data_IF_040683940180
#
_entry.id   IF_040683940180
#
_cell.length_a   1.000
_cell.length_b   1.000
_cell.length_c   1.000
_cell.angle_alpha   90.00
_cell.angle_beta   90.00
_cell.angle_gamma   90.00
#
_symmetry.space_group_name_H-M   'P 1'
#
loop_
_entity.id
_entity.type
_entity.pdbx_description
1 polymer ?
#
# COMPACT_ATOMS: atom_id res chain seq x y z
N UNK A 1 19.19 9.62 6.69
CA UNK A 1 18.04 9.86 7.97
C UNK A 1 17.20 10.85 7.25
N UNK A 2 15.98 11.12 6.96
CA UNK A 2 15.18 12.44 6.64
C UNK A 2 14.52 12.60 6.21
N UNK A 3 13.42 13.56 7.04
CA UNK A 3 12.18 13.94 6.59
C UNK A 3 11.06 13.26 7.26
N UNK A 4 10.68 13.64 8.42
CA UNK A 4 9.52 13.30 9.22
C UNK A 4 9.58 14.30 10.29
N UNK A 5 9.71 16.41 9.87
CA UNK A 5 9.21 17.04 11.14
C UNK A 5 8.59 17.80 10.09
N UNK A 6 7.29 18.14 10.87
CA UNK A 6 6.27 19.64 10.79
C UNK A 6 5.39 18.90 10.32
N UNK A 7 3.99 19.31 10.02
CA UNK A 7 2.13 19.06 10.02
C UNK A 7 1.94 17.85 10.51
N UNK A 8 1.95 18.48 12.15
CA UNK A 8 0.61 17.50 13.33
C UNK A 8 -0.96 17.86 12.96
N UNK A 9 -1.38 16.73 12.25
CA UNK A 9 -2.74 16.14 12.44
C UNK A 9 -2.81 14.71 11.73
N UNK A 10 -2.51 15.07 10.18
CA UNK A 10 -2.66 14.45 8.86
C UNK A 10 -1.39 13.27 8.74
N UNK A 11 -0.49 14.00 8.60
CA UNK A 11 0.84 12.50 8.63
C UNK A 11 1.19 11.78 9.72
N UNK A 12 0.61 11.39 10.86
CA UNK A 12 0.87 10.11 11.38
C UNK A 12 -0.08 8.91 10.61
N UNK A 13 -0.71 9.09 9.76
CA UNK A 13 -1.49 7.87 9.64
C UNK A 13 -0.78 7.37 8.37
N UNK A 14 -0.65 8.66 7.41
CA UNK A 14 0.44 8.31 6.34
C UNK A 14 2.04 7.50 5.95
N UNK A 15 2.14 8.03 7.34
CA UNK A 15 3.47 7.31 7.72
C UNK A 15 3.99 5.91 7.45
N UNK A 16 2.99 5.62 8.71
CA UNK A 16 3.00 4.22 8.86
C UNK A 16 2.06 3.25 7.82
N UNK A 17 1.44 3.67 6.97
CA UNK A 17 0.85 2.73 5.69
C UNK A 17 2.33 2.50 4.96
N UNK A 18 2.98 3.75 4.61
CA UNK A 18 4.22 3.66 3.74
C UNK A 18 5.24 3.08 4.28
N UNK A 19 5.55 2.79 5.66
CA UNK A 19 6.57 2.34 5.99
C UNK A 19 5.98 0.42 6.10
N UNK A 20 4.94 0.36 6.08
CA UNK A 20 4.27 -1.24 5.90
C UNK A 20 4.18 -1.45 4.60
N UNK A 21 4.25 -0.36 3.85
CA UNK A 21 4.20 -1.06 2.27
C UNK A 21 5.52 -0.84 2.21
N UNK A 22 6.50 -0.17 2.08
CA UNK A 22 7.87 -0.42 1.92
C UNK A 22 8.81 -2.20 2.16
N UNK A 23 8.02 -2.63 3.76
CA UNK A 23 8.38 -3.82 4.01
C UNK A 23 8.09 -4.84 3.53
N UNK A 24 6.73 -4.63 2.73
CA UNK A 24 5.76 -5.53 1.77
C UNK A 24 6.69 -5.81 0.77
N UNK A 25 7.33 -4.56 0.42
CA UNK A 25 7.88 -4.12 -1.27
C UNK A 25 9.34 -4.65 -0.88
N UNK A 26 9.98 -4.73 0.14
CA UNK A 26 11.45 -5.32 0.34
C UNK A 26 12.43 -4.71 -0.01
N UNK A 27 13.03 -4.81 -0.78
CA UNK A 27 14.19 -4.15 -1.66
C UNK A 27 13.81 -3.34 -2.65
N UNK A 28 12.45 -3.44 -3.44
CA UNK A 28 11.89 -2.57 -4.35
C UNK A 28 11.54 -1.69 -3.68
N UNK A 29 11.82 -0.04 -4.30
CA UNK A 29 11.59 1.23 -3.59
C UNK A 29 10.47 1.27 -4.03
N UNK A 30 9.36 2.17 -3.08
CA UNK A 30 8.09 2.37 -3.11
C UNK A 30 7.95 3.70 -3.27
N UNK A 31 7.46 4.11 -4.48
CA UNK A 31 7.51 5.22 -4.74
C UNK A 31 6.28 6.16 -5.42
N UNK A 32 6.00 7.40 -5.25
CA UNK A 32 5.04 8.00 -4.81
C UNK A 32 4.60 8.79 -6.48
N UNK A 33 3.20 8.15 -6.90
CA UNK A 33 2.75 7.93 -7.96
C UNK A 33 1.70 9.83 -7.83
N UNK A 34 0.75 9.43 -6.73
CA UNK A 34 0.03 10.56 -6.69
C UNK A 34 0.11 10.99 -5.11
N UNK A 35 -0.45 12.18 -4.89
CA UNK A 35 -0.38 12.33 -2.98
C UNK A 35 -0.94 11.53 -2.34
N UNK A 36 -1.78 10.81 -2.87
CA UNK A 36 -2.65 9.28 -2.30
C UNK A 36 -2.15 8.38 -2.67
N UNK A 37 -1.51 7.82 -3.72
CA UNK A 37 -1.03 6.39 -4.11
C UNK A 37 0.65 5.89 -4.32
N UNK A 38 0.88 5.33 -3.59
CA UNK A 38 2.34 4.82 -3.49
C UNK A 38 2.11 3.12 -4.44
N UNK A 39 3.00 2.93 -5.33
CA UNK A 39 3.78 1.69 -5.82
C UNK A 39 5.01 1.22 -5.95
N UNK A 40 5.13 -0.05 -5.16
CA UNK A 40 6.09 -0.57 -5.85
C UNK A 40 6.16 -2.13 -6.92
N UNK A 41 7.46 -1.84 -7.51
CA UNK A 41 6.97 -3.36 -8.55
C UNK A 41 8.26 -4.48 -7.61
N UNK A 42 7.82 -5.23 -7.74
CA UNK A 42 8.43 -6.49 -7.17
C UNK A 42 8.91 -6.97 -8.50
N UNK A 43 8.98 -6.89 -9.23
CA UNK A 43 9.72 -7.69 -10.67
C UNK A 43 8.36 -8.80 -11.12
N UNK A 44 8.46 -9.01 -12.07
CA UNK A 44 8.02 -10.88 -12.82
C UNK A 44 5.92 -10.09 -12.99
N UNK A 45 5.71 -8.61 -12.92
CA UNK A 45 4.14 -8.62 -12.74
C UNK A 45 4.19 -8.38 -11.69
N UNK A 46 4.65 -8.59 -10.46
CA UNK A 46 4.37 -8.26 -9.03
C UNK A 46 4.01 -6.70 -8.67
N UNK A 47 3.21 -6.16 -8.06
CA UNK A 47 3.24 -4.80 -7.28
C UNK A 47 2.54 -5.07 -6.27
N UNK A 48 2.99 -3.98 -4.90
CA UNK A 48 2.38 -3.54 -4.22
C UNK A 48 1.89 -2.01 -4.24
N UNK A 49 0.94 -1.88 -3.86
CA UNK A 49 0.17 -0.10 -4.43
C UNK A 49 -0.36 -0.30 -2.40
N UNK A 50 0.07 1.36 -2.02
CA UNK A 50 -0.60 1.54 -0.53
C UNK A 50 -1.74 3.02 -1.32
N UNK A 51 -2.97 3.21 -1.02
CA UNK A 51 -3.66 4.02 -1.13
C UNK A 51 -4.34 4.50 0.39
N UNK A 52 -4.58 5.81 0.13
CA UNK A 52 -4.31 6.90 1.07
C UNK A 52 -5.85 6.95 1.37
N UNK A 53 -7.17 6.38 0.79
CA UNK A 53 -8.28 6.70 0.95
C UNK A 53 -9.02 5.89 0.02
N UNK A 54 -9.53 4.97 0.57
CA UNK A 54 -10.55 4.09 0.07
C UNK A 54 -11.90 4.74 -0.29
N UNK A 55 -12.76 4.85 -1.46
CA UNK A 55 -13.78 5.09 -1.61
C UNK A 55 -15.24 4.99 -0.36
N UNK A 56 -14.35 4.15 0.51
CA UNK A 56 -15.54 3.72 1.58
C UNK A 56 -14.81 4.34 2.54
N UNK A 57 -14.11 5.17 2.50
CA UNK A 57 -13.99 5.78 4.24
C UNK A 57 -14.83 6.03 5.04
N UNK A 58 -15.60 6.77 4.93
CA UNK A 58 -17.01 6.80 5.51
C UNK A 58 -17.72 5.54 6.49
N UNK A 59 -17.33 4.57 5.93
CA UNK A 59 -18.11 3.89 6.13
C UNK A 59 -17.53 2.26 6.99
N UNK A 60 -15.99 2.51 6.58
CA UNK A 60 -14.69 1.34 7.33
C UNK A 60 -14.03 1.97 8.09
N UNK A 61 -14.27 3.53 8.31
CA UNK A 61 -12.68 4.51 8.62
C UNK A 61 -11.36 3.92 8.75
N UNK A 62 -11.29 2.97 7.40
CA UNK A 62 -10.21 2.47 7.17
C UNK A 62 -9.26 3.61 6.35
N UNK A 63 -7.78 3.73 7.13
CA UNK A 63 -7.15 4.96 6.51
C UNK A 63 -5.75 5.27 5.80
N UNK A 64 -5.99 3.32 5.39
CA UNK A 64 -4.81 3.31 3.95
C UNK A 64 -5.31 2.01 4.01
N UNK A 65 -5.07 1.43 2.40
CA UNK A 65 -5.17 0.36 2.12
C UNK A 65 -4.27 -0.17 1.09
N UNK A 66 -3.61 -2.01 1.13
CA UNK A 66 -2.32 -1.50 0.41
C UNK A 66 -3.14 -3.05 -0.32
N UNK A 67 -2.88 -3.15 -1.59
CA UNK A 67 -3.13 -3.81 -2.84
C UNK A 67 -1.97 -4.50 -2.97
N UNK A 68 -1.82 -6.24 -3.13
CA UNK A 68 -0.94 -7.11 -3.93
C UNK A 68 -1.52 -7.90 -5.10
N UNK A 69 -0.51 -7.38 -6.15
CA UNK A 69 -1.42 -7.97 -7.43
C UNK A 69 -0.08 -8.82 -8.06
N UNK A 70 -0.30 -9.85 -8.92
CA UNK A 70 0.50 -10.27 -9.59
C UNK A 70 1.57 -11.76 -9.19
N UNK A 71 0.95 -11.82 -7.60
CA UNK A 71 1.79 -13.27 -6.87
C UNK A 71 1.61 -14.32 -7.46
N UNK A 72 2.62 -14.99 -7.90
CA UNK A 72 2.31 -16.92 -8.28
C UNK A 72 1.53 -17.09 -7.66
N UNK A 73 1.51 -17.20 -6.12
CA UNK A 73 1.84 -17.77 -4.90
C UNK A 73 -0.18 -18.03 -4.95
N UNK A 74 -0.55 -16.79 -4.99
CA UNK A 74 -1.88 -16.06 -5.13
C UNK A 74 -3.04 -16.84 -6.20
N UNK A 75 -2.41 -16.79 -7.44
CA UNK A 75 -3.19 -17.70 -8.32
C UNK A 75 -2.43 -19.17 -8.42
N UNK A 76 -1.69 -19.40 -7.54
CA UNK A 76 -1.43 -21.30 -7.34
C UNK A 76 -2.87 -20.92 -6.66
N UNK A 77 -3.46 -20.66 -5.07
CA UNK A 77 -4.12 -20.71 -4.76
C UNK A 77 -5.48 -20.74 -5.32
N UNK A 78 -5.65 -19.47 -6.05
CA UNK A 78 -7.09 -19.55 -6.77
C UNK A 78 -6.55 -18.19 -7.87
N UNK A 79 -6.66 -19.53 -9.24
CA UNK A 79 -6.42 -18.13 -10.19
C UNK A 79 -7.67 -16.90 -10.57
N UNK A 80 -8.69 -17.34 -9.88
CA UNK A 80 -9.92 -15.69 -10.14
C UNK A 80 -9.29 -14.73 -8.75
N UNK A 81 -8.35 -15.18 -8.21
CA UNK A 81 -7.71 -13.76 -7.22
C UNK A 81 -6.46 -13.20 -7.66
N UNK A 82 -7.02 -12.07 -8.72
CA UNK A 82 -5.62 -10.98 -8.87
C UNK A 82 -5.28 -10.45 -8.33
N UNK A 83 -6.01 -10.01 -7.16
CA UNK A 83 -5.55 -8.95 -5.88
C UNK A 83 -5.54 -9.53 -4.61
N UNK A 84 -5.09 -9.02 -4.11
CA UNK A 84 -5.55 -9.10 -2.59
C UNK A 84 -5.17 -7.87 -1.52
N UNK A 85 -6.22 -7.40 -1.30
CA UNK A 85 -6.53 -6.29 -0.46
C UNK A 85 -6.64 -6.00 0.51
N UNK A 86 -5.98 -5.43 1.81
CA UNK A 86 -5.61 -5.09 3.18
C UNK A 86 -5.81 -4.00 3.35
N UNK A 87 -6.98 -3.72 4.12
CA UNK A 87 -7.32 -2.60 5.08
C UNK A 87 -7.24 -2.35 6.53
N UNK A 88 -6.56 -1.26 6.25
CA UNK A 88 -6.55 -0.62 8.11
C UNK A 88 -6.69 0.75 8.52
N UNK A 89 -7.21 0.20 10.06
CA UNK A 89 -8.36 1.47 10.62
C UNK A 89 -7.73 2.66 11.39
#
# INVERSE_FOLDING_TARGET
MGGCLNWYRWLTLQCRGVGYAQQLAGKSPLEQKTPSVWVADLGGGQTVTLRSVSSSQGVTGARWTIDLRGSPQLQNINSSIKQFELKFR
#
